data_IF_497102878099
#
_entry.id   IF_497102878099
#
_cell.length_a   1.000
_cell.length_b   1.000
_cell.length_c   1.000
_cell.angle_alpha   90.00
_cell.angle_beta   90.00
_cell.angle_gamma   90.00
#
_symmetry.space_group_name_H-M   'P 1'
#
loop_
_entity.id
_entity.type
_entity.pdbx_description
1 polymer ?
#
# COMPACT_ATOMS: atom_id res chain seq x y z
N UNK A 1 11.39 -31.46 -12.50
CA UNK A 1 11.90 -30.16 -12.83
C UNK A 1 12.15 -29.81 -11.26
N UNK A 2 13.52 -29.08 -11.95
CA UNK A 2 14.43 -28.47 -10.54
C UNK A 2 13.54 -27.61 -9.90
N UNK A 3 13.65 -27.69 -8.75
CA UNK A 3 12.59 -26.62 -7.16
C UNK A 3 13.56 -25.33 -7.87
N UNK A 4 13.17 -24.67 -8.69
CA UNK A 4 14.69 -23.12 -8.70
C UNK A 4 14.05 -22.67 -6.79
N UNK A 5 15.20 -23.00 -5.96
CA UNK A 5 15.35 -22.25 -4.91
C UNK A 5 14.92 -20.97 -4.65
N UNK A 6 14.01 -19.77 -4.64
CA UNK A 6 13.25 -18.92 -4.07
C UNK A 6 14.23 -18.22 -3.28
N UNK A 7 14.97 -17.41 -3.29
CA UNK A 7 15.71 -16.48 -2.43
C UNK A 7 15.01 -14.98 -2.12
N UNK A 8 14.42 -14.94 -1.12
CA UNK A 8 13.55 -13.69 -0.89
C UNK A 8 15.04 -12.54 -0.26
N UNK A 9 14.93 -11.44 -0.53
CA UNK A 9 15.74 -10.15 -0.59
C UNK A 9 15.07 -9.00 0.40
N UNK A 10 15.60 -8.12 1.02
CA UNK A 10 15.78 -7.20 1.88
C UNK A 10 15.39 -5.90 0.10
N UNK A 11 14.37 -5.42 -0.09
CA UNK A 11 14.72 -4.23 -1.23
C UNK A 11 15.47 -3.35 -0.76
N UNK A 12 16.30 -2.62 -1.88
CA UNK A 12 17.14 -1.43 -1.55
C UNK A 12 16.71 -0.69 -2.95
N UNK A 13 16.91 0.78 -2.71
CA UNK A 13 16.61 2.00 -3.78
C UNK A 13 17.76 1.88 -4.81
N UNK A 14 16.95 1.65 -5.66
CA UNK A 14 17.90 1.32 -6.99
C UNK A 14 18.14 3.37 -8.01
N UNK A 15 16.91 3.58 -7.29
CA UNK A 15 16.59 5.02 -8.46
C UNK A 15 16.96 6.19 -7.36
N UNK A 16 18.09 6.66 -8.09
CA UNK A 16 18.88 7.39 -7.33
C UNK A 16 19.12 8.38 -7.83
N UNK A 17 18.88 8.73 -9.14
CA UNK A 17 19.45 9.67 -10.31
C UNK A 17 18.26 9.62 -11.38
N UNK A 18 18.15 11.08 -11.86
CA UNK A 18 17.24 10.85 -13.45
C UNK A 18 17.75 9.79 -14.20
N UNK A 19 19.50 9.26 -14.21
CA UNK A 19 19.73 8.37 -14.98
C UNK A 19 19.43 6.63 -14.93
N UNK A 20 19.23 6.62 -13.36
CA UNK A 20 18.29 5.32 -13.22
C UNK A 20 17.09 5.49 -13.87
N UNK A 21 16.10 6.31 -13.90
CA UNK A 21 14.86 6.18 -14.90
C UNK A 21 14.62 5.12 -15.55
N UNK A 22 15.79 5.81 -16.58
CA UNK A 22 15.94 4.49 -17.95
C UNK A 22 16.09 2.84 -17.73
N UNK A 23 17.01 2.44 -16.41
CA UNK A 23 16.77 1.55 -15.75
C UNK A 23 15.20 0.65 -15.03
N UNK A 24 14.78 1.54 -14.03
CA UNK A 24 13.63 1.34 -14.38
C UNK A 24 12.44 0.71 -14.83
N UNK A 25 12.62 1.69 -15.78
CA UNK A 25 11.61 1.73 -17.20
C UNK A 25 11.16 0.29 -17.69
N UNK A 26 12.93 0.42 -18.15
CA UNK A 26 13.15 -1.11 -18.60
C UNK A 26 12.92 -2.11 -17.39
N UNK A 27 12.73 -2.69 -16.63
CA UNK A 27 13.04 -3.26 -15.40
C UNK A 27 11.53 -3.93 -15.35
N UNK A 28 12.03 -5.24 -15.03
CA UNK A 28 10.43 -6.23 -14.67
C UNK A 28 9.51 -5.91 -14.22
N UNK A 29 10.64 -5.27 -12.80
CA UNK A 29 9.18 -4.60 -11.77
C UNK A 29 8.73 -3.64 -12.03
N UNK A 30 9.00 -2.66 -12.86
CA UNK A 30 8.00 -1.99 -13.68
C UNK A 30 6.91 -2.43 -14.61
N UNK A 31 7.40 -2.99 -15.66
CA UNK A 31 6.78 -3.86 -16.31
C UNK A 31 5.42 -4.97 -15.31
N UNK A 32 5.59 -5.78 -14.59
CA UNK A 32 5.11 -6.35 -13.22
C UNK A 32 3.98 -5.29 -13.01
N UNK A 33 4.48 -4.42 -12.19
CA UNK A 33 3.64 -3.29 -11.40
C UNK A 33 2.57 -2.63 -12.21
N UNK A 34 2.88 -2.12 -13.30
CA UNK A 34 2.02 -1.40 -14.44
C UNK A 34 1.01 -2.51 -14.98
N UNK A 35 1.42 -3.87 -15.04
CA UNK A 35 0.36 -4.83 -15.80
C UNK A 35 -0.61 -5.18 -14.54
N UNK A 36 0.19 -5.45 -13.35
CA UNK A 36 -0.64 -4.96 -11.94
C UNK A 36 -1.88 -4.00 -12.02
N UNK A 37 -1.51 -2.92 -11.60
CA UNK A 37 -2.72 -1.56 -12.00
C UNK A 37 -3.46 -2.04 -13.09
N UNK A 38 -3.18 -1.80 -14.16
CA UNK A 38 -3.76 -2.50 -14.99
C UNK A 38 -5.25 -3.62 -15.35
N UNK A 39 -4.79 -4.67 -14.76
CA UNK A 39 -5.15 -5.66 -14.68
C UNK A 39 -6.20 -5.62 -13.67
N UNK A 40 -5.84 -4.79 -12.57
CA UNK A 40 -7.23 -4.44 -11.22
C UNK A 40 -8.24 -3.53 -11.99
N UNK A 41 -7.84 -2.22 -13.18
CA UNK A 41 -8.60 -1.51 -13.74
C UNK A 41 -9.50 -2.10 -14.63
N UNK A 42 -9.09 -3.24 -15.47
CA UNK A 42 -10.00 -4.13 -16.07
C UNK A 42 -11.08 -5.06 -15.27
N UNK A 43 -10.03 -5.36 -14.63
CA UNK A 43 -11.48 -6.09 -13.82
C UNK A 43 -12.56 -5.22 -12.87
N UNK A 44 -12.33 -4.01 -12.52
CA UNK A 44 -13.16 -2.85 -12.16
C UNK A 44 -14.13 -2.26 -13.50
N UNK A 45 -13.77 -2.51 -14.53
CA UNK A 45 -14.49 -1.76 -15.34
C UNK A 45 -15.90 -2.32 -15.34
N UNK A 46 -16.85 -1.10 -15.69
CA UNK A 46 -18.52 -1.31 -15.25
C UNK A 46 -18.91 -1.76 -14.15
N UNK A 47 -17.71 -2.20 -12.89
CA UNK A 47 -18.20 -2.78 -11.80
C UNK A 47 -18.14 -2.47 -10.30
N UNK A 48 -19.01 -1.76 -9.92
CA UNK A 48 -19.06 -0.86 -8.45
C UNK A 48 -18.62 -1.71 -7.27
N UNK A 49 -18.15 -0.96 -6.24
CA UNK A 49 -17.61 -2.13 -5.26
C UNK A 49 -18.28 -2.63 -4.70
N UNK A 50 -19.57 -2.41 -4.29
CA UNK A 50 -20.76 -3.47 -3.82
C UNK A 50 -21.03 -4.49 -4.91
N UNK A 51 -20.30 -4.90 -6.05
CA UNK A 51 -20.22 -5.89 -7.23
C UNK A 51 -19.23 -6.57 -7.33
N UNK A 52 -18.14 -6.28 -6.41
CA UNK A 52 -16.74 -7.02 -6.43
C UNK A 52 -16.68 -8.55 -5.73
N UNK A 53 -18.20 -8.85 -5.16
CA UNK A 53 -17.91 -9.96 -5.06
C UNK A 53 -17.54 -10.26 -3.54
N UNK A 54 -17.62 -11.26 -3.05
CA UNK A 54 -17.21 -11.95 -1.62
C UNK A 54 -15.50 -12.34 -1.42
N UNK A 55 -14.85 -11.54 -1.08
CA UNK A 55 -13.20 -11.46 -0.09
C UNK A 55 -13.32 -12.80 -0.11
N UNK A 56 -11.90 -13.66 -0.79
CA UNK A 56 -11.20 -14.29 -0.16
C UNK A 56 -11.12 -14.62 1.16
N UNK A 57 -11.21 -15.37 1.56
CA UNK A 57 -10.45 -15.84 3.08
C UNK A 57 -8.59 -14.49 3.02
N UNK A 58 -7.97 -14.86 1.98
CA UNK A 58 -7.10 -14.34 2.06
C UNK A 58 -7.02 -12.26 1.51
N UNK A 59 -8.09 -12.28 1.22
CA UNK A 59 -8.27 -10.92 1.03
C UNK A 59 -8.74 -10.34 2.01
N UNK A 60 -9.79 -11.45 2.84
CA UNK A 60 -9.93 -10.73 4.22
C UNK A 60 -8.97 -10.63 4.88
N UNK A 61 -8.03 -11.37 5.51
CA UNK A 61 -6.99 -12.11 6.11
C UNK A 61 -6.07 -10.13 5.66
N UNK A 62 -6.13 -9.69 4.79
CA UNK A 62 -5.45 -8.10 4.82
C UNK A 62 -6.08 -7.49 5.11
N UNK A 63 -7.58 -7.54 4.85
CA UNK A 63 -8.64 -6.19 5.39
C UNK A 63 -8.34 -6.29 7.17
N UNK A 64 -8.24 -7.49 7.66
CA UNK A 64 -8.02 -7.99 9.06
C UNK A 64 -6.76 -7.38 9.72
N UNK A 65 -5.86 -7.48 8.69
CA UNK A 65 -4.20 -6.59 9.56
C UNK A 65 -4.30 -5.42 9.53
N UNK A 66 -5.28 -4.60 8.34
CA UNK A 66 -5.30 -3.00 7.88
C UNK A 66 -6.31 -2.59 9.11
N UNK A 67 -7.14 -3.75 9.61
CA UNK A 67 -8.37 -3.21 10.98
C UNK A 67 -7.51 -3.22 12.37
N UNK A 68 -6.33 -4.39 11.73
CA UNK A 68 -5.28 -4.07 13.39
C UNK A 68 -3.93 -3.20 13.23
N UNK A 69 -3.96 -2.73 12.01
CA UNK A 69 -3.11 -1.48 11.68
C UNK A 69 -3.97 0.01 12.12
N UNK A 70 -4.64 -0.11 11.67
CA UNK A 70 -6.26 1.06 12.23
C UNK A 70 -6.42 1.24 13.82
N UNK A 71 -6.76 -0.01 14.43
CA UNK A 71 -6.96 -0.13 15.91
C UNK A 71 -5.94 0.44 16.93
N UNK A 72 -4.72 0.59 16.14
CA UNK A 72 -3.24 1.07 16.91
C UNK A 72 -3.30 2.40 17.26
N UNK A 73 -3.92 3.17 16.33
CA UNK A 73 -4.49 4.96 16.55
C UNK A 73 -4.75 4.97 17.55
N UNK A 74 -5.61 4.35 18.31
CA UNK A 74 -6.36 4.44 19.68
C UNK A 74 -5.07 4.41 21.05
N UNK A 75 -3.82 3.61 20.71
CA UNK A 75 -2.88 3.13 21.17
C UNK A 75 -1.54 4.65 21.45
N UNK A 76 -2.20 4.98 20.52
CA UNK A 76 -0.93 6.89 19.91
C UNK A 76 -1.96 7.54 19.66
N UNK A 77 -2.78 8.13 20.86
CA UNK A 77 -3.50 9.57 20.19
C UNK A 77 -2.88 10.90 19.81
N UNK A 78 -3.50 11.76 19.11
CA UNK A 78 -2.47 12.83 18.83
C UNK A 78 -1.91 13.44 19.91
N UNK A 79 -0.60 14.23 19.92
CA UNK A 79 -0.12 15.30 20.54
C UNK A 79 -0.44 16.05 20.78
N UNK A 80 -1.36 16.94 21.64
CA UNK A 80 -1.90 18.43 21.89
C UNK A 80 -0.92 19.52 22.34
N UNK A 81 -0.13 19.76 21.51
CA UNK A 81 1.08 20.64 21.66
C UNK A 81 0.75 22.05 20.58
N UNK A 82 0.22 23.19 21.46
CA UNK A 82 0.15 24.57 21.27
C UNK A 82 1.14 24.87 20.41
N UNK A 83 2.16 24.63 19.85
CA UNK A 83 3.11 24.95 19.13
C UNK A 83 3.56 24.43 17.57
N UNK A 84 3.33 22.97 17.74
CA UNK A 84 3.08 21.89 16.75
C UNK A 84 1.75 22.32 15.56
N UNK A 85 2.59 23.09 14.66
CA UNK A 85 1.82 23.76 14.05
C UNK A 85 1.62 22.68 12.60
N UNK A 86 2.21 21.55 12.29
CA UNK A 86 2.65 20.38 11.12
C UNK A 86 2.33 18.97 11.81
N UNK A 87 2.04 18.00 10.86
CA UNK A 87 2.53 16.86 11.16
C UNK A 87 2.66 16.27 12.53
N UNK A 88 1.59 15.89 13.19
CA UNK A 88 1.47 15.16 14.77
C UNK A 88 2.82 14.25 15.13
N UNK A 89 3.41 14.41 15.91
CA UNK A 89 4.67 13.70 16.43
C UNK A 89 4.10 11.99 16.85
N UNK A 90 2.95 12.03 17.11
CA UNK A 90 2.49 10.51 17.46
C UNK A 90 2.53 9.12 16.56
N UNK A 91 2.27 10.12 14.99
CA UNK A 91 2.60 8.93 13.55
C UNK A 91 3.57 8.16 14.09
N UNK A 92 4.84 9.03 14.61
CA UNK A 92 6.13 8.29 14.73
C UNK A 92 6.28 7.07 15.36
N UNK A 93 5.50 7.16 16.45
CA UNK A 93 5.39 6.27 17.73
C UNK A 93 4.16 5.26 16.90
N UNK A 94 3.25 5.25 15.97
CA UNK A 94 2.33 4.70 15.48
C UNK A 94 3.25 4.18 14.26
N UNK A 95 4.21 4.58 13.45
CA UNK A 95 4.88 4.05 12.28
C UNK A 95 5.74 3.14 13.02
N UNK A 96 6.54 3.62 14.09
CA UNK A 96 7.44 2.65 14.66
C UNK A 96 7.00 1.06 15.10
N UNK A 97 5.83 1.28 15.42
CA UNK A 97 5.30 0.16 15.78
C UNK A 97 5.38 -0.53 14.41
N UNK A 98 5.00 -0.01 13.87
CA UNK A 98 4.73 -0.73 12.24
C UNK A 98 6.15 -1.30 12.09
N UNK A 99 6.74 -0.76 11.92
CA UNK A 99 8.32 -1.25 11.29
C UNK A 99 8.49 -2.15 12.53
N UNK A 100 8.53 -2.51 13.71
CA UNK A 100 8.95 -3.53 14.57
C UNK A 100 7.92 -4.53 14.39
N UNK A 101 7.06 -4.51 14.08
CA UNK A 101 5.96 -5.83 13.96
C UNK A 101 6.02 -6.22 12.90
N UNK A 102 6.13 -5.57 11.51
CA UNK A 102 5.35 -5.94 10.22
C UNK A 102 5.95 -7.02 9.60
N UNK A 103 7.37 -7.48 9.96
CA UNK A 103 7.89 -8.89 9.91
C UNK A 103 7.03 -10.26 10.74
N UNK A 104 6.45 -10.06 11.64
CA UNK A 104 5.84 -11.03 12.08
C UNK A 104 4.76 -10.95 11.65
N UNK A 105 3.97 -10.00 11.70
CA UNK A 105 2.12 -9.33 11.01
C UNK A 105 2.35 -10.70 9.95
N UNK A 106 3.59 -10.35 9.01
CA UNK A 106 3.49 -10.75 7.10
C UNK A 106 3.89 -12.30 7.29
N UNK A 107 4.50 -12.69 8.58
CA UNK A 107 5.15 -14.42 8.98
C UNK A 107 3.23 -14.95 8.98
N UNK A 108 2.59 -14.27 9.85
CA UNK A 108 1.32 -14.49 10.65
C UNK A 108 0.13 -14.72 9.46
N UNK A 109 0.24 -13.59 8.46
CA UNK A 109 -0.33 -13.63 7.42
C UNK A 109 -0.39 -14.60 6.27
N UNK A 110 0.88 -14.71 6.12
CA UNK A 110 1.62 -15.32 4.70
C UNK A 110 1.31 -17.30 4.65
N UNK A 111 1.76 -17.25 5.99
CA UNK A 111 1.99 -18.94 6.62
C UNK A 111 2.73 -19.31 6.21
N UNK A 112 3.14 -20.37 5.37
CA UNK A 112 3.55 -21.29 4.58
C UNK A 112 4.57 -20.43 3.75
N UNK A 113 4.18 -19.29 3.18
CA UNK A 113 5.28 -18.36 2.75
C UNK A 113 5.61 -17.19 3.41
N UNK A 114 5.71 -17.56 4.24
CA UNK A 114 6.49 -16.90 5.08
C UNK A 114 8.09 -16.37 5.20
N UNK A 115 8.99 -17.23 4.58
CA UNK A 115 10.49 -17.17 4.06
C UNK A 115 10.00 -15.74 3.16
N UNK A 116 8.72 -15.33 2.64
CA UNK A 116 8.66 -13.70 1.47
C UNK A 116 8.70 -12.28 2.99
N UNK A 117 8.09 -12.43 4.05
CA UNK A 117 7.70 -11.86 4.62
C UNK A 117 9.13 -10.52 4.81
N UNK A 118 10.26 -11.04 4.85
CA UNK A 118 11.34 -9.86 4.65
C UNK A 118 11.44 -9.09 3.73
N UNK A 119 11.00 -9.60 2.07
CA UNK A 119 10.85 -8.87 1.02
C UNK A 119 9.75 -7.64 0.87
N UNK A 120 8.67 -8.42 1.93
CA UNK A 120 7.30 -7.48 1.65
C UNK A 120 7.34 -6.89 2.86
N UNK A 121 8.07 -6.95 3.60
CA UNK A 121 7.52 -5.42 5.34
C UNK A 121 8.15 -4.35 4.65
N UNK A 122 9.13 -4.16 3.34
CA UNK A 122 9.85 -2.40 3.51
C UNK A 122 8.33 -2.16 2.61
N UNK A 123 8.09 -2.33 1.52
CA UNK A 123 7.06 -2.42 0.71
C UNK A 123 5.56 -1.61 2.12
N UNK A 124 5.64 -2.89 2.87
CA UNK A 124 4.06 -2.47 3.64
C UNK A 124 4.73 -1.31 4.60
N UNK A 125 5.70 -0.88 4.74
CA UNK A 125 6.14 0.02 6.16
C UNK A 125 6.10 1.49 5.79
N UNK A 126 6.79 1.60 4.13
CA UNK A 126 6.07 2.70 3.21
C UNK A 126 5.23 3.09 2.59
N UNK A 127 4.30 2.21 2.38
CA UNK A 127 2.67 2.19 2.40
C UNK A 127 2.22 3.63 2.89
N UNK A 128 2.59 3.80 4.18
CA UNK A 128 1.46 4.63 5.19
C UNK A 128 2.17 6.37 4.97
N UNK A 129 3.61 6.43 4.61
CA UNK A 129 4.05 7.79 5.25
C UNK A 129 5.38 7.55 5.30
N UNK A 130 5.85 9.05 5.52
CA UNK A 130 7.07 9.18 6.00
C UNK A 130 6.97 9.85 7.53
N UNK A 131 7.76 9.17 8.74
CA UNK A 131 7.86 9.15 9.70
C UNK A 131 8.92 10.18 9.77
N UNK A 132 9.76 10.65 9.46
CA UNK A 132 10.63 11.35 9.99
C UNK A 132 10.15 13.34 9.49
N UNK A 133 9.51 13.47 8.36
CA UNK A 133 8.57 14.55 7.47
C UNK A 133 6.94 14.61 7.95
N UNK A 134 6.97 13.09 7.87
CA UNK A 134 4.96 13.17 8.52
C UNK A 134 4.25 13.65 7.60
N UNK A 135 4.68 12.89 6.52
CA UNK A 135 4.18 13.16 5.16
C UNK A 135 3.71 12.20 4.30
N UNK A 136 2.69 12.00 3.27
CA UNK A 136 2.14 11.00 2.73
C UNK A 136 1.58 11.35 1.46
N UNK A 137 1.96 10.77 0.58
CA UNK A 137 1.81 11.42 -1.08
C UNK A 137 1.59 9.69 -2.13
N UNK A 138 1.48 9.74 -3.12
CA UNK A 138 1.46 8.35 -4.41
C UNK A 138 2.62 7.68 -4.18
N UNK A 139 3.71 8.00 -3.97
CA UNK A 139 4.90 7.05 -3.25
C UNK A 139 4.51 6.06 -2.60
N UNK A 140 3.97 6.64 -1.37
CA UNK A 140 3.16 5.56 -0.35
C UNK A 140 2.41 4.63 -1.20
N UNK A 141 1.50 5.53 -1.25
CA UNK A 141 0.45 4.42 -2.30
C UNK A 141 1.18 3.49 -3.41
N UNK A 142 1.76 3.89 -3.97
CA UNK A 142 2.55 2.97 -5.27
C UNK A 142 3.26 1.88 -4.18
N UNK A 143 3.93 1.99 -3.32
CA UNK A 143 4.88 1.21 -2.13
C UNK A 143 3.12 0.05 -1.76
N UNK A 144 2.04 0.94 -1.23
CA UNK A 144 0.96 -0.36 -1.11
C UNK A 144 0.80 -1.21 -2.17
N UNK A 145 0.66 -0.77 -3.35
CA UNK A 145 -0.01 -1.65 -4.69
C UNK A 145 1.35 -2.41 -5.14
N UNK A 146 2.68 -2.26 -4.49
CA UNK A 146 3.45 -2.80 -4.78
C UNK A 146 3.75 -4.21 -4.10
N UNK A 147 2.89 -3.79 -2.92
CA UNK A 147 3.17 -4.92 -1.64
C UNK A 147 1.86 -6.08 -2.17
N UNK A 148 0.95 -5.30 -2.69
CA UNK A 148 -0.24 -6.34 -2.91
C UNK A 148 0.03 -6.90 -5.05
N UNK A 149 0.59 -6.34 -5.76
CA UNK A 149 1.34 -6.94 -6.48
C UNK A 149 2.32 -7.84 -6.35
N UNK A 150 3.21 -7.95 -5.73
CA UNK A 150 3.97 -8.81 -4.63
C UNK A 150 2.98 -10.26 -3.96
N UNK A 151 2.13 -10.01 -3.62
CA UNK A 151 0.82 -10.85 -3.05
C UNK A 151 0.50 -11.74 -3.60
N UNK A 152 -0.28 -11.33 -5.00
CA UNK A 152 -0.22 -11.97 -6.47
C UNK A 152 1.04 -12.78 -6.92
N UNK A 153 2.21 -11.76 -7.10
CA UNK A 153 3.30 -13.00 -7.73
C UNK A 153 3.74 -14.10 -6.56
N UNK A 154 3.34 -13.81 -5.23
CA UNK A 154 3.97 -15.49 -4.37
C UNK A 154 2.33 -16.21 -4.27
N UNK A 155 1.18 -16.31 -5.30
CA UNK A 155 -0.08 -16.65 -5.67
C UNK A 155 -0.43 -16.51 -3.90
N UNK A 156 -0.50 -15.57 -3.23
CA UNK A 156 -1.27 -15.45 -2.33
C UNK A 156 -2.88 -14.98 -2.79
N UNK A 157 -2.93 -14.22 -3.27
CA UNK A 157 -4.06 -13.89 -4.05
C UNK A 157 -3.88 -14.78 -5.67
N UNK A 158 -4.87 -14.96 -6.04
CA UNK A 158 -5.24 -15.85 -7.38
C UNK A 158 -6.24 -14.83 -8.05
N UNK A 159 -6.32 -14.98 -9.40
CA UNK A 159 -7.00 -13.90 -10.65
C UNK A 159 -8.59 -13.74 -9.87
N UNK A 160 -8.64 -14.20 -9.43
CA UNK A 160 -10.37 -14.53 -8.62
C UNK A 160 -10.26 -12.99 -7.69
N UNK A 161 -9.22 -12.70 -7.15
CA UNK A 161 -8.96 -12.08 -6.36
C UNK A 161 -8.89 -10.79 -6.76
N UNK A 162 -9.10 -10.56 -8.25
CA UNK A 162 -8.73 -8.84 -8.46
C UNK A 162 -9.88 -8.06 -8.37
N UNK A 163 -10.87 -8.12 -8.48
CA UNK A 163 -11.80 -7.59 -8.05
C UNK A 163 -12.10 -7.03 -6.59
N UNK A 164 -12.15 -7.90 -5.48
CA UNK A 164 -11.80 -7.89 -4.15
C UNK A 164 -10.40 -6.82 -3.73
N UNK A 165 -9.32 -7.46 -4.40
CA UNK A 165 -8.65 -6.49 -4.66
C UNK A 165 -8.47 -4.69 -4.76
N UNK A 166 -9.28 -4.53 -5.54
CA UNK A 166 -8.85 -3.61 -5.97
C UNK A 166 -10.27 -2.98 -5.61
N UNK A 167 -11.41 -3.37 -5.47
CA UNK A 167 -12.59 -2.81 -4.93
C UNK A 167 -12.77 -2.88 -2.58
N UNK A 168 -12.42 -3.99 -2.61
CA UNK A 168 -12.52 -3.72 -1.43
C UNK A 168 -11.01 -3.59 -0.55
N UNK A 169 -10.42 -4.35 -0.59
CA UNK A 169 -8.44 -4.20 -0.12
C UNK A 169 -8.22 -3.07 -0.13
N UNK A 170 -8.13 -2.48 -1.02
CA UNK A 170 -7.99 -0.42 -1.47
C UNK A 170 -8.64 -0.20 -1.07
N UNK A 171 -9.68 -0.05 -1.07
CA UNK A 171 -10.64 0.69 -0.63
C UNK A 171 -10.43 0.99 1.49
N UNK A 172 -10.63 0.03 2.01
CA UNK A 172 -10.08 0.00 2.78
C UNK A 172 -8.69 0.16 3.82
N UNK A 173 -7.90 0.46 2.56
CA UNK A 173 -6.19 0.88 2.93
C UNK A 173 -6.68 2.27 2.34
N UNK A 174 -7.48 2.66 1.45
CA UNK A 174 -7.69 4.27 1.49
C UNK A 174 -8.27 4.91 2.94
N UNK A 175 -9.40 4.04 3.44
CA UNK A 175 -9.74 3.94 5.24
C UNK A 175 -9.08 4.54 6.05
N UNK A 176 -7.82 3.36 6.10
CA UNK A 176 -6.72 3.71 6.91
C UNK A 176 -6.09 4.80 6.51
N UNK A 177 -5.59 5.20 5.25
CA UNK A 177 -4.62 6.40 4.99
C UNK A 177 -5.38 7.31 4.96
N UNK A 178 -6.67 7.68 5.10
CA UNK A 178 -7.16 9.13 5.83
C UNK A 178 -7.93 9.40 7.19
N UNK A 179 -7.72 8.51 7.70
CA UNK A 179 -8.13 8.30 9.20
C UNK A 179 -6.37 8.59 9.89
N UNK A 180 -5.04 8.44 9.36
CA UNK A 180 -3.98 8.56 9.61
C UNK A 180 -3.70 10.28 9.64
N UNK A 181 -4.23 10.48 8.09
CA UNK A 181 -4.16 11.79 7.60
C UNK A 181 -5.16 12.99 8.43
N UNK A 182 -5.84 12.49 8.96
CA UNK A 182 -6.86 13.39 9.66
C UNK A 182 -6.34 13.34 11.26
N UNK A 183 -6.32 12.37 11.64
CA UNK A 183 -5.80 11.91 13.36
C UNK A 183 -4.37 12.86 13.27
N UNK A 184 -3.33 12.31 12.83
CA UNK A 184 -2.09 12.92 12.84
C UNK A 184 -2.05 14.08 12.17
N UNK A 185 -2.42 14.51 11.38
CA UNK A 185 -2.82 16.10 10.39
C UNK A 185 -1.32 15.95 9.27
N UNK A 186 -1.11 14.68 8.73
CA UNK A 186 -0.22 14.27 7.47
C UNK A 186 -0.25 15.12 6.86
N UNK A 187 1.02 15.32 6.43
CA UNK A 187 1.04 16.50 5.03
C UNK A 187 1.42 16.18 3.79
N UNK A 188 0.89 16.58 2.28
CA UNK A 188 1.13 16.35 1.48
C UNK A 188 2.56 16.07 0.98
N UNK A 189 2.54 14.94 0.54
CA UNK A 189 4.39 14.93 0.06
C UNK A 189 4.56 15.01 -1.54
N UNK A 190 5.25 15.77 -1.55
CA UNK A 190 5.68 16.24 -3.08
C UNK A 190 3.84 17.11 -3.98
N UNK A 191 3.25 17.47 -3.15
CA UNK A 191 1.98 18.35 -3.52
C UNK A 191 2.63 19.50 -4.60
N UNK A 192 1.99 19.68 -5.22
CA UNK A 192 2.58 20.41 -6.35
C UNK A 192 1.12 21.72 -6.35
N UNK A 193 0.22 21.91 -5.11
CA UNK A 193 -0.63 22.65 -4.57
C UNK A 193 -2.01 22.35 -6.34
N UNK A 194 -2.36 23.37 -7.11
CA UNK A 194 -3.16 23.72 -8.15
C UNK A 194 -2.72 22.73 -9.20
N UNK A 195 -1.62 22.41 -9.47
CA UNK A 195 -0.98 21.65 -10.50
C UNK A 195 -1.16 19.87 -9.86
N UNK A 196 -1.45 19.61 -8.89
CA UNK A 196 -1.96 18.41 -8.75
C UNK A 196 -3.10 17.67 -8.73
N UNK A 197 -3.43 16.24 -9.36
CA UNK A 197 -4.51 15.75 -9.40
C UNK A 197 -5.73 15.51 -8.11
N UNK A 198 -4.51 15.35 -6.95
CA UNK A 198 -4.98 15.26 -5.94
C UNK A 198 -4.00 15.58 -4.72
N UNK A 199 -3.95 15.79 -3.50
CA UNK A 199 -2.63 15.93 -2.69
C UNK A 199 -2.00 14.50 -2.11
N UNK A 200 -2.72 14.07 -2.03
CA UNK A 200 -2.32 12.31 -1.46
C UNK A 200 -2.12 11.21 -2.55
N UNK A 201 -3.43 10.88 -3.32
CA UNK A 201 -3.83 9.97 -4.06
C UNK A 201 -4.04 10.19 -5.63
N UNK A 202 -3.63 8.78 -6.10
CA UNK A 202 -3.70 8.91 -7.78
C UNK A 202 -4.51 7.75 -8.11
N UNK A 203 -4.38 6.58 -7.48
CA UNK A 203 -4.95 5.10 -8.37
C UNK A 203 -6.62 5.15 -8.02
N UNK A 204 -7.34 5.77 -7.06
CA UNK A 204 -8.13 6.04 -6.43
C UNK A 204 -9.30 6.30 -7.75
N UNK A 205 -8.71 7.71 -8.51
CA UNK A 205 -9.18 8.04 -9.87
C UNK A 205 -9.15 7.23 -10.59
N UNK A 206 -7.90 6.62 -11.13
CA UNK A 206 -7.65 5.81 -12.12
C UNK A 206 -8.97 4.80 -12.32
N UNK A 207 -8.67 3.83 -10.47
CA UNK A 207 -9.37 2.65 -11.06
C UNK A 207 -11.31 2.97 -10.95
N UNK A 208 -11.56 4.01 -10.10
CA UNK A 208 -12.77 4.36 -10.03
C UNK A 208 -13.39 5.07 -11.39
N UNK A 209 -12.53 6.03 -11.69
CA UNK A 209 -13.33 6.27 -13.01
C UNK A 209 -13.37 4.92 -14.16
N UNK A 210 -12.94 3.75 -14.40
CA UNK A 210 -12.94 2.35 -14.81
C UNK A 210 -14.71 2.43 -14.44
N UNK A 211 -14.63 2.43 -13.24
CA UNK A 211 -16.08 1.71 -12.55
C UNK A 211 -17.15 2.51 -13.42
N UNK A 212 -17.14 3.38 -13.89
CA UNK A 212 -18.34 4.51 -14.21
C UNK A 212 -18.07 4.10 -15.96
N UNK A 213 -17.51 3.52 -16.73
CA UNK A 213 -17.34 3.07 -17.52
C UNK A 213 -18.56 2.25 -18.16
N UNK A 214 -19.58 2.51 -19.01
CA UNK A 214 -20.69 2.31 -19.59
C UNK A 214 -20.71 1.14 -20.42
#
# INVERSE_FOLDING_TARGET
MTDVKITYIVPKREVLSEADMKKWFSSQAYGDFLDFVFRINTELTSKPNTECGKPSENATSVVEMLDLLESWIADYPPINDAKQRFGNKAFRDWHKRLTECAVEILKALLDQKSAAAIELAPYLCDSFGNPTRIDYGTGHESCFLMFLCCLFKLRFFVRTDYPAVGGIVFERYLYLCRKLQQTYRIEPAGSHGVWSLDDYQFVPFLWGSAQFIS
#
